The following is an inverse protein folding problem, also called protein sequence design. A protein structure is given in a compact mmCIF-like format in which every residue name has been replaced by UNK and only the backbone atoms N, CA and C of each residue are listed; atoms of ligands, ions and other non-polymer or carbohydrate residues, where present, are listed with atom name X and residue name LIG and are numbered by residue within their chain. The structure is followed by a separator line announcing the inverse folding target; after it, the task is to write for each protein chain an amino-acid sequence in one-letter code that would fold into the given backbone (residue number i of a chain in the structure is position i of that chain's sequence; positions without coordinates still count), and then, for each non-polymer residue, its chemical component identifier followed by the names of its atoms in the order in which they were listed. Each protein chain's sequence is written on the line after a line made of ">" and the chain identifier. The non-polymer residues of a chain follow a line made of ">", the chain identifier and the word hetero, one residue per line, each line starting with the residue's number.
data_IF_124059234889
#
_entry.id   IF_124059234889
#
_cell.length_a   1.000
_cell.length_b   1.000
_cell.length_c   1.000
_cell.angle_alpha   90.00
_cell.angle_beta   90.00
_cell.angle_gamma   90.00
#
_symmetry.space_group_name_H-M   'P 1'
#
loop_
_entity.id
_entity.type
_entity.pdbx_description
1 polymer ?
#
# COMPACT_ATOMS: atom_id res chain seq x y z
N UNK A 1 29.16 -9.24 -61.82
CA UNK A 1 29.38 -10.26 -60.67
C UNK A 1 29.29 -8.43 -59.91
N UNK A 2 27.94 -8.09 -59.46
CA UNK A 2 28.55 -6.75 -58.58
C UNK A 2 27.92 -6.68 -57.26
N UNK A 3 29.21 -6.64 -56.92
CA UNK A 3 29.53 -6.33 -55.31
C UNK A 3 28.62 -5.70 -54.58
N UNK A 4 27.36 -5.91 -54.24
CA UNK A 4 26.32 -4.96 -53.23
C UNK A 4 27.40 -4.43 -52.06
N UNK A 5 27.83 -2.97 -51.83
CA UNK A 5 28.47 -2.67 -50.86
C UNK A 5 27.27 -2.61 -49.35
N UNK A 6 27.39 -3.32 -48.64
CA UNK A 6 26.47 -3.26 -47.62
C UNK A 6 27.02 -2.40 -47.00
N UNK A 7 25.97 -1.14 -46.12
CA UNK A 7 26.17 -0.52 -45.27
C UNK A 7 27.09 -0.65 -44.51
N UNK A 8 27.96 0.28 -43.06
CA UNK A 8 28.32 -0.23 -42.18
C UNK A 8 27.68 -0.97 -41.04
N UNK A 9 26.29 0.28 -40.98
CA UNK A 9 25.92 -0.51 -39.44
C UNK A 9 25.07 -1.66 -39.84
N UNK A 10 25.08 -2.14 -41.25
CA UNK A 10 24.35 -3.48 -41.62
C UNK A 10 25.41 -4.79 -41.15
N UNK A 11 26.38 -4.38 -41.82
CA UNK A 11 27.79 -5.15 -41.37
C UNK A 11 27.91 -5.55 -39.62
N UNK A 12 27.68 -4.57 -38.82
CA UNK A 12 27.72 -4.75 -37.39
C UNK A 12 26.25 -5.86 -36.85
N UNK A 13 25.51 -5.69 -37.84
CA UNK A 13 24.07 -6.09 -37.56
C UNK A 13 24.22 -7.94 -37.63
N UNK A 14 24.86 -7.73 -39.00
CA UNK A 14 24.85 -9.20 -39.80
C UNK A 14 26.33 -10.06 -38.73
N UNK A 15 27.16 -9.46 -38.16
CA UNK A 15 28.21 -9.91 -37.36
C UNK A 15 27.33 -10.22 -36.19
N UNK A 16 26.04 -9.87 -35.37
CA UNK A 16 25.51 -10.40 -34.37
C UNK A 16 24.87 -11.39 -34.11
N UNK A 17 24.28 -11.22 -35.30
CA UNK A 17 23.04 -12.47 -36.12
C UNK A 17 23.52 -13.61 -35.99
N UNK A 18 24.85 -13.81 -36.50
CA UNK A 18 26.33 -15.06 -36.69
C UNK A 18 26.75 -15.72 -35.35
N UNK A 19 26.49 -14.76 -34.43
CA UNK A 19 26.81 -15.41 -33.16
C UNK A 19 25.53 -15.93 -32.33
N UNK A 20 24.58 -14.98 -32.40
CA UNK A 20 23.27 -15.96 -32.11
C UNK A 20 23.12 -17.15 -32.48
N UNK A 21 22.98 -16.86 -33.95
CA UNK A 21 22.57 -18.45 -34.49
C UNK A 21 24.14 -19.62 -34.21
N UNK A 22 24.74 -19.08 -33.47
CA UNK A 22 26.02 -20.07 -32.79
C UNK A 22 25.49 -21.07 -31.54
N UNK A 23 24.39 -20.08 -31.09
CA UNK A 23 24.28 -20.38 -29.33
C UNK A 23 25.31 -19.48 -28.44
N UNK A 24 26.41 -18.51 -28.74
CA UNK A 24 26.92 -17.58 -27.84
C UNK A 24 26.40 -16.95 -27.31
N UNK A 25 25.81 -16.97 -26.00
CA UNK A 25 25.26 -15.82 -25.30
C UNK A 25 25.99 -14.95 -24.71
N UNK A 26 25.81 -13.87 -25.03
CA UNK A 26 26.41 -12.83 -24.34
C UNK A 26 26.72 -12.90 -22.84
N UNK A 27 28.20 -12.27 -22.85
CA UNK A 27 28.97 -12.57 -21.70
C UNK A 27 27.87 -11.70 -20.76
N UNK A 28 27.19 -11.99 -19.25
CA UNK A 28 26.96 -11.58 -18.09
C UNK A 28 27.76 -10.32 -17.98
N UNK A 29 27.27 -9.10 -17.25
CA UNK A 29 27.60 -7.73 -17.02
C UNK A 29 27.90 -7.90 -15.34
N UNK A 30 28.96 -7.62 -15.47
CA UNK A 30 29.82 -7.93 -13.74
C UNK A 30 28.66 -6.89 -12.88
N UNK A 31 28.55 -8.00 -11.25
CA UNK A 31 27.82 -6.93 -10.45
C UNK A 31 28.67 -5.95 -9.75
N UNK A 32 28.32 -4.67 -10.16
CA UNK A 32 29.29 -3.56 -9.37
C UNK A 32 28.07 -3.31 -8.10
N UNK A 33 28.48 -3.38 -6.58
CA UNK A 33 27.77 -3.13 -5.58
C UNK A 33 27.93 -1.95 -5.40
N UNK A 34 27.38 -0.90 -5.93
CA UNK A 34 26.82 0.57 -5.48
C UNK A 34 27.28 0.65 -3.89
N UNK A 35 27.90 1.85 -3.61
CA UNK A 35 28.00 2.30 -2.01
C UNK A 35 26.96 3.21 -1.36
N UNK A 36 26.42 2.32 -0.82
CA UNK A 36 24.70 3.05 0.17
C UNK A 36 25.43 4.11 1.09
N UNK A 37 25.24 5.36 1.11
CA UNK A 37 25.88 6.61 2.00
C UNK A 37 24.98 6.64 3.26
N UNK A 38 25.37 6.48 4.79
CA UNK A 38 24.83 6.88 5.69
C UNK A 38 23.76 8.04 5.97
N UNK A 39 22.38 7.65 6.16
CA UNK A 39 21.42 9.01 5.86
C UNK A 39 21.52 10.06 7.38
N UNK A 40 21.42 11.17 6.94
CA UNK A 40 21.97 12.30 7.88
C UNK A 40 20.74 12.23 9.12
N UNK A 41 21.14 12.39 10.36
CA UNK A 41 20.31 12.56 11.52
C UNK A 41 19.25 13.88 11.75
N UNK A 42 18.03 13.51 12.62
CA UNK A 42 17.03 14.34 12.47
C UNK A 42 17.05 15.85 12.94
N UNK A 43 16.84 16.66 12.66
CA UNK A 43 17.42 18.20 13.55
C UNK A 43 15.57 18.18 14.00
N UNK A 44 15.84 18.48 15.26
CA UNK A 44 15.19 19.12 16.42
C UNK A 44 14.31 20.70 15.94
N UNK A 45 13.38 20.56 16.21
CA UNK A 45 12.77 21.87 15.56
C UNK A 45 11.50 21.98 16.53
N UNK A 46 11.43 22.65 17.29
CA UNK A 46 10.42 23.21 18.40
C UNK A 46 9.52 23.80 18.01
N UNK A 47 8.08 23.45 18.77
CA UNK A 47 6.87 23.81 18.25
C UNK A 47 6.53 25.02 18.90
N UNK A 48 6.23 25.96 18.70
CA UNK A 48 5.23 27.11 19.55
C UNK A 48 3.89 26.77 19.63
N UNK A 49 3.25 27.09 20.70
CA UNK A 49 1.92 26.98 21.14
C UNK A 49 1.32 28.58 20.51
N UNK A 50 -0.09 28.23 20.55
CA UNK A 50 -1.52 29.72 20.20
C UNK A 50 -1.61 30.09 19.28
N UNK A 51 -2.67 30.20 18.97
CA UNK A 51 -3.92 30.48 19.81
C UNK A 51 -5.73 30.79 19.02
N UNK A 52 -6.37 30.43 19.40
CA UNK A 52 -7.89 30.85 19.20
C UNK A 52 -8.09 31.20 17.79
N UNK A 53 -9.65 31.57 17.07
CA UNK A 53 -10.42 32.55 16.99
C UNK A 53 -11.73 31.70 16.88
N UNK A 54 -12.52 32.33 17.43
CA UNK A 54 -14.31 32.16 17.76
C UNK A 54 -15.89 32.87 16.63
N UNK A 55 -15.90 32.24 16.40
CA UNK A 55 -17.67 32.91 15.75
C UNK A 55 -17.86 32.74 14.70
N UNK A 56 -18.78 32.44 14.36
CA UNK A 56 -20.20 32.77 13.44
C UNK A 56 -21.67 32.09 13.78
N UNK A 57 -22.39 32.55 14.93
CA UNK A 57 -23.58 32.59 15.02
C UNK A 57 -24.55 32.60 13.97
N UNK A 58 -25.48 31.91 13.56
CA UNK A 58 -26.64 31.94 13.05
C UNK A 58 -28.13 31.41 13.75
N UNK A 59 -29.26 32.13 14.15
CA UNK A 59 -30.11 31.51 14.83
C UNK A 59 -31.52 31.38 14.15
N UNK A 60 -32.23 30.54 14.99
CA UNK A 60 -33.80 30.11 14.83
C UNK A 60 -33.75 28.02 15.12
N UNK A 61 -34.66 28.16 16.11
CA UNK A 61 -35.56 28.50 16.52
C UNK A 61 -36.45 26.72 16.78
N UNK A 62 -36.82 26.63 17.59
CA UNK A 62 -37.39 25.69 18.56
C UNK A 62 -38.53 25.01 17.95
N UNK A 63 -38.51 23.46 17.89
CA UNK A 63 -40.00 22.82 18.25
C UNK A 63 -39.38 21.17 18.45
N UNK A 64 -40.32 20.76 19.73
CA UNK A 64 -40.24 19.98 20.36
C UNK A 64 -40.87 18.23 20.21
N UNK A 65 -39.93 17.35 19.71
CA UNK A 65 -40.73 15.97 20.29
C UNK A 65 -39.38 14.98 20.44
N UNK A 66 -39.85 14.16 21.30
CA UNK A 66 -38.92 13.41 21.90
C UNK A 66 -38.62 11.69 21.38
N UNK A 67 -37.40 11.34 21.92
CA UNK A 67 -36.86 10.32 21.45
C UNK A 67 -35.71 10.15 20.16
N UNK A 68 -35.14 10.47 20.05
CA UNK A 68 -33.79 9.86 18.85
C UNK A 68 -32.74 10.20 20.09
N UNK A 69 -31.99 9.33 20.51
CA UNK A 69 -30.51 9.39 21.25
C UNK A 69 -29.71 9.16 20.29
N UNK A 70 -29.60 10.13 19.39
CA UNK A 70 -28.37 10.13 18.07
C UNK A 70 -27.11 10.28 19.06
N UNK A 71 -26.75 8.82 19.08
CA UNK A 71 -25.45 9.13 19.63
C UNK A 71 -24.01 9.08 18.77
N UNK A 72 -24.16 10.69 19.14
CA UNK A 72 -22.82 11.12 18.24
C UNK A 72 -21.79 11.28 19.67
N UNK A 73 -21.37 10.45 19.83
CA UNK A 73 -19.97 10.14 21.02
C UNK A 73 -19.71 8.86 21.22
N UNK A 74 -19.63 8.29 19.76
CA UNK A 74 -18.20 7.26 19.91
C UNK A 74 -17.39 7.72 18.43
N UNK A 75 -16.48 8.35 18.69
CA UNK A 75 -15.85 8.72 17.58
C UNK A 75 -15.51 7.62 16.97
N UNK A 76 -15.27 7.96 15.28
CA UNK A 76 -14.89 7.41 14.32
C UNK A 76 -13.52 6.65 14.35
N UNK A 77 -12.88 5.56 15.24
CA UNK A 77 -12.08 5.42 15.98
C UNK A 77 -11.11 4.54 14.27
N UNK A 78 -10.61 5.36 13.61
CA UNK A 78 -9.92 4.70 12.30
C UNK A 78 -8.51 4.35 12.72
N UNK A 79 -8.33 3.42 11.49
CA UNK A 79 -6.92 2.56 12.33
C UNK A 79 -5.59 3.86 12.82
N UNK A 80 -5.09 3.22 13.81
CA UNK A 80 -3.87 3.97 13.80
C UNK A 80 -2.88 4.30 12.98
N UNK A 81 -2.21 5.61 13.11
CA UNK A 81 -1.13 5.96 11.46
C UNK A 81 -0.14 4.83 11.95
N UNK A 82 0.34 3.88 11.04
CA UNK A 82 1.61 2.75 11.30
C UNK A 82 2.77 3.57 10.66
N UNK A 83 3.39 3.28 11.15
CA UNK A 83 4.82 4.29 10.82
C UNK A 83 5.68 3.55 9.89
N UNK A 84 4.91 1.87 9.90
CA UNK A 84 6.04 0.93 9.42
C UNK A 84 5.57 1.38 7.00
N UNK A 85 3.99 2.37 7.32
CA UNK A 85 3.92 2.52 5.90
C UNK A 85 3.75 4.26 6.39
N UNK A 86 4.90 4.96 5.90
CA UNK A 86 4.88 6.09 5.93
C UNK A 86 4.36 7.22 4.60
N UNK A 87 4.71 6.02 3.36
CA UNK A 87 4.10 6.86 1.98
C UNK A 87 2.57 6.96 2.02
N UNK A 88 2.22 7.89 1.68
CA UNK A 88 0.61 8.32 0.91
C UNK A 88 0.14 6.77 0.56
N UNK A 89 0.84 6.18 -0.17
CA UNK A 89 -0.11 4.63 -0.88
C UNK A 89 -0.32 3.63 0.32
N UNK A 90 -1.43 3.90 0.44
CA UNK A 90 -1.86 2.70 1.64
C UNK A 90 -2.29 1.50 1.12
N UNK A 91 -2.31 1.12 0.24
CA UNK A 91 -2.52 0.01 -0.57
C UNK A 91 -1.93 -1.13 0.34
N UNK A 92 -0.15 -1.16 0.75
CA UNK A 92 0.22 -2.53 1.50
C UNK A 92 0.06 -2.11 3.17
N UNK A 93 -0.74 -0.70 3.36
CA UNK A 93 -1.18 -1.16 4.36
C UNK A 93 -2.27 -1.54 4.87
N UNK A 94 -3.76 -2.03 4.01
CA UNK A 94 -4.43 -2.23 3.86
C UNK A 94 -4.21 -3.54 3.72
N UNK A 95 -3.71 -3.94 2.78
CA UNK A 95 -3.31 -5.77 2.40
C UNK A 95 -2.66 -6.46 3.73
N UNK A 96 -1.62 -5.71 4.06
CA UNK A 96 -1.29 -6.32 5.82
C UNK A 96 -2.21 -6.08 6.97
N UNK A 97 -3.19 -5.44 7.01
CA UNK A 97 -4.19 -5.41 7.70
C UNK A 97 -5.14 -6.31 7.55
N UNK A 98 -5.56 -6.59 6.39
CA UNK A 98 -6.10 -7.30 6.17
C UNK A 98 -5.69 -8.88 6.60
N UNK A 99 -4.90 -9.44 6.17
CA UNK A 99 -3.94 -10.51 6.65
C UNK A 99 -3.65 -10.37 8.26
N UNK A 100 -3.53 -9.91 8.88
CA UNK A 100 -3.55 -9.28 10.61
C UNK A 100 -4.33 -9.96 10.83
N UNK A 101 -6.13 -9.47 10.76
CA UNK A 101 -7.40 -9.76 10.60
C UNK A 101 -7.53 -11.39 10.75
N UNK A 102 -7.29 -11.92 9.78
CA UNK A 102 -7.41 -13.17 9.19
C UNK A 102 -6.52 -14.21 10.08
N UNK A 103 -4.94 -13.98 10.16
CA UNK A 103 -4.21 -14.84 10.92
C UNK A 103 -4.90 -14.42 12.51
N UNK A 104 -5.74 -13.36 12.72
CA UNK A 104 -5.66 -13.39 14.03
C UNK A 104 -6.97 -14.33 14.50
N UNK A 105 -8.01 -14.78 13.29
CA UNK A 105 -9.11 -15.77 13.59
C UNK A 105 -8.96 -16.96 13.72
N UNK A 106 -7.82 -17.22 13.06
CA UNK A 106 -6.95 -18.68 12.56
C UNK A 106 -6.42 -19.15 13.99
N UNK A 107 -5.55 -18.48 14.63
CA UNK A 107 -5.25 -18.65 15.89
C UNK A 107 -5.63 -18.73 16.85
N UNK A 108 -6.84 -17.41 17.41
CA UNK A 108 -7.37 -16.90 18.86
C UNK A 108 -8.86 -17.01 18.35
N UNK A 109 -9.26 -18.08 17.01
CA UNK A 109 -10.77 -17.42 16.57
C UNK A 109 -11.60 -16.71 16.45
N UNK A 110 -12.83 -16.33 15.93
CA UNK A 110 -13.35 -15.37 15.33
C UNK A 110 -13.94 -14.44 16.42
N UNK A 111 -13.90 -14.71 17.98
CA UNK A 111 -14.48 -13.92 18.83
C UNK A 111 -13.57 -13.36 19.71
N UNK A 112 -12.07 -13.34 19.27
CA UNK A 112 -11.41 -12.50 20.48
C UNK A 112 -11.58 -11.10 19.67
N UNK A 113 -11.97 -10.18 21.35
CA UNK A 113 -11.99 -8.93 20.86
C UNK A 113 -10.61 -7.88 20.19
N UNK A 114 -9.75 -8.93 20.17
CA UNK A 114 -8.24 -8.57 19.55
C UNK A 114 -8.61 -8.72 17.91
N UNK A 115 -9.15 -9.38 17.45
CA UNK A 115 -9.34 -9.88 16.12
C UNK A 115 -10.39 -8.81 15.74
N UNK A 116 -11.92 -8.30 16.32
CA UNK A 116 -12.87 -7.26 16.15
C UNK A 116 -11.72 -6.27 15.81
N UNK A 117 -10.92 -5.82 16.62
CA UNK A 117 -9.98 -4.22 16.04
C UNK A 117 -9.43 -4.21 14.79
N UNK A 118 -9.10 -5.24 14.85
CA UNK A 118 -8.08 -5.87 13.30
C UNK A 118 -9.50 -5.35 11.95
N UNK A 119 -10.40 -5.79 12.59
CA UNK A 119 -11.89 -5.75 11.72
C UNK A 119 -12.03 -4.30 11.29
N UNK A 120 -12.25 -3.38 12.44
CA UNK A 120 -12.26 -1.95 12.11
C UNK A 120 -11.22 -1.72 11.09
N UNK A 121 -10.30 -2.39 11.69
CA UNK A 121 -9.03 -1.62 11.09
C UNK A 121 -8.75 -1.37 9.52
N UNK A 122 -8.89 -3.05 8.46
CA UNK A 122 -8.89 -2.99 7.44
C UNK A 122 -10.37 -2.37 6.45
N UNK A 123 -11.46 -2.84 7.14
CA UNK A 123 -12.92 -2.06 7.13
C UNK A 123 -12.56 -0.59 6.92
N UNK A 124 -12.14 -0.21 7.57
CA UNK A 124 -11.74 1.33 7.75
C UNK A 124 -10.56 2.05 6.34
N UNK A 125 -9.32 1.31 6.04
CA UNK A 125 -8.36 1.11 4.78
C UNK A 125 -9.03 0.84 3.83
N UNK A 126 -9.34 -0.39 3.99
CA UNK A 126 -9.33 -1.10 2.30
C UNK A 126 -10.83 -0.30 1.81
N UNK A 127 -10.31 -0.49 0.14
CA UNK A 127 -12.05 -0.08 -0.79
C UNK A 127 -12.65 -1.59 -0.67
N UNK A 128 -13.88 -1.65 -0.31
CA UNK A 128 -14.72 -2.78 -0.43
C UNK A 128 -14.34 -3.82 -1.02
N UNK A 129 -14.62 -3.11 -2.66
CA UNK A 129 -14.17 -3.98 -3.73
C UNK A 129 -13.22 -5.21 -3.51
N UNK A 130 -11.96 -4.55 -2.98
CA UNK A 130 -10.80 -5.44 -2.86
C UNK A 130 -10.71 -6.78 -1.66
N UNK A 131 -11.66 -6.11 -0.62
CA UNK A 131 -11.98 -6.90 0.65
C UNK A 131 -12.78 -7.95 -0.02
N UNK A 132 -13.30 -7.78 -0.77
CA UNK A 132 -14.62 -8.66 -1.79
C UNK A 132 -13.80 -9.95 -2.43
N UNK A 133 -13.03 -9.01 -3.61
CA UNK A 133 -12.25 -9.78 -4.17
C UNK A 133 -11.45 -10.84 -3.55
N UNK A 134 -10.80 -10.51 -2.27
CA UNK A 134 -9.60 -11.29 -1.32
C UNK A 134 -10.44 -12.35 -0.50
N UNK A 135 -12.55 -11.58 -0.26
CA UNK A 135 -12.72 -12.61 0.60
C UNK A 135 -13.47 -14.02 -0.58
N UNK A 136 -13.27 -13.86 -1.92
CA UNK A 136 -14.07 -14.99 -2.75
C UNK A 136 -12.64 -15.65 -3.05
N UNK A 137 -11.39 -14.89 -3.30
CA UNK A 137 -10.11 -16.01 -3.52
C UNK A 137 -9.85 -16.84 -2.27
N UNK A 138 -10.50 -16.39 -1.03
CA UNK A 138 -10.43 -16.93 -0.06
C UNK A 138 -11.57 -18.26 0.48
N UNK A 139 -12.64 -18.12 0.05
CA UNK A 139 -13.15 -19.12 -0.14
C UNK A 139 -13.01 -20.34 -1.45
N UNK A 140 -12.52 -19.79 -2.14
CA UNK A 140 -12.35 -20.23 -3.32
C UNK A 140 -10.74 -21.27 -3.20
N UNK A 141 -10.09 -20.85 -2.05
CA UNK A 141 -8.77 -21.44 -1.81
C UNK A 141 -7.70 -20.74 -2.97
N UNK A 142 -7.70 -20.08 -3.36
CA UNK A 142 -6.78 -19.35 -4.32
C UNK A 142 -5.56 -17.82 -4.01
N UNK A 143 -6.14 -18.00 -2.77
CA UNK A 143 -5.73 -16.53 -2.06
C UNK A 143 -4.12 -16.98 -2.45
N UNK A 144 -3.26 -15.67 -2.55
CA UNK A 144 -2.03 -15.97 -3.12
C UNK A 144 -1.37 -15.08 -1.78
N UNK A 145 -1.93 -14.64 -0.44
CA UNK A 145 -0.81 -14.07 0.35
C UNK A 145 -1.26 -15.31 1.99
N UNK A 146 -0.11 -15.04 2.37
CA UNK A 146 -0.15 -15.70 4.00
C UNK A 146 -0.75 -15.64 4.89
N UNK A 147 -2.41 -16.33 4.74
CA UNK A 147 -2.96 -16.27 5.70
C UNK A 147 -3.06 -17.38 6.98
#
# INVERSE_FOLDING_TARGET
>A
MSASQIDPHDKMRSRDVSKVARGEQAPRPAHEYGTVSKPPPPSSTSVPSAQTNDDHRRSGSEDKDKDNKVVMDEGVETAPSDLRFPFTNQTRHCYARYLEYHRCVQKKGEHAPECKKFANYYRSLCPGEWVEKWNEQRELGVFPGPI
#
